data_IF_853712011012
#
_entry.id   IF_853712011012
#
_cell.length_a   1.000
_cell.length_b   1.000
_cell.length_c   1.000
_cell.angle_alpha   90.00
_cell.angle_beta   90.00
_cell.angle_gamma   90.00
#
_symmetry.space_group_name_H-M   'P 1'
#
loop_
_entity.id
_entity.type
_entity.pdbx_description
1 polymer ?
#
# COMPACT_ATOMS: atom_id res chain seq x y z
N UNK A 1 20.13 -49.95 11.19
CA UNK A 1 20.60 -48.63 10.20
C UNK A 1 19.29 -47.79 9.99
N UNK A 2 19.38 -46.21 10.88
CA UNK A 2 18.28 -45.74 9.61
C UNK A 2 18.98 -44.93 9.15
N UNK A 3 18.39 -44.70 8.17
CA UNK A 3 18.95 -43.49 7.10
C UNK A 3 18.33 -42.72 7.36
N UNK A 4 18.97 -41.45 7.49
CA UNK A 4 18.55 -40.19 7.92
C UNK A 4 18.84 -39.42 6.37
N UNK A 5 16.96 -39.51 5.97
CA UNK A 5 16.43 -38.46 4.77
C UNK A 5 16.34 -37.11 5.18
N UNK A 6 17.72 -36.77 4.36
CA UNK A 6 17.46 -35.40 4.56
C UNK A 6 16.93 -34.41 3.65
N UNK A 7 15.42 -34.13 3.40
CA UNK A 7 14.73 -33.52 2.58
C UNK A 7 15.31 -31.90 2.71
N UNK A 8 16.07 -31.91 1.94
CA UNK A 8 16.32 -30.54 1.87
C UNK A 8 15.66 -29.72 0.59
N UNK A 9 14.42 -28.90 1.88
CA UNK A 9 13.36 -28.38 1.17
C UNK A 9 14.16 -27.11 0.35
N UNK A 10 13.90 -27.27 -0.54
CA UNK A 10 14.61 -26.17 -2.05
C UNK A 10 13.21 -24.81 -1.51
N UNK A 11 13.50 -24.61 -1.31
CA UNK A 11 13.24 -22.62 -1.15
C UNK A 11 12.60 -21.95 -2.20
N UNK A 12 11.31 -22.16 -3.08
CA UNK A 12 10.92 -21.82 -3.75
C UNK A 12 11.46 -20.11 -4.56
N UNK A 13 11.42 -19.40 -3.22
CA UNK A 13 12.26 -18.03 -3.92
C UNK A 13 13.28 -18.46 -4.12
N UNK A 14 14.23 -19.18 -4.06
CA UNK A 14 15.70 -19.27 -4.89
C UNK A 14 15.62 -19.86 -6.28
N UNK A 15 14.98 -20.58 -6.37
CA UNK A 15 14.60 -21.10 -7.14
C UNK A 15 14.06 -20.90 -8.46
N UNK A 16 13.24 -19.90 -8.47
CA UNK A 16 12.82 -18.65 -9.53
C UNK A 16 13.73 -17.99 -9.85
N UNK A 17 14.61 -17.37 -9.23
CA UNK A 17 16.07 -16.62 -10.14
C UNK A 17 16.56 -17.94 -11.05
N UNK A 18 17.23 -18.46 -10.15
CA UNK A 18 17.93 -19.38 -10.66
C UNK A 18 17.49 -20.21 -12.01
N UNK A 19 16.20 -20.29 -11.97
CA UNK A 19 15.99 -20.94 -13.46
C UNK A 19 15.54 -19.68 -13.93
N UNK A 20 15.03 -18.64 -13.58
CA UNK A 20 15.43 -17.75 -14.88
C UNK A 20 17.01 -17.21 -15.22
N UNK A 21 17.96 -17.41 -14.35
CA UNK A 21 19.50 -16.91 -15.13
C UNK A 21 19.31 -18.32 -15.94
N UNK A 22 19.03 -19.41 -15.41
CA UNK A 22 19.37 -21.13 -16.42
C UNK A 22 18.74 -21.03 -17.69
N UNK A 23 17.38 -20.32 -17.98
CA UNK A 23 17.06 -20.32 -18.94
C UNK A 23 17.81 -19.25 -19.71
N UNK A 24 17.74 -18.08 -19.08
CA UNK A 24 18.45 -16.84 -19.98
C UNK A 24 19.87 -17.45 -20.80
N UNK A 25 21.13 -18.33 -19.86
CA UNK A 25 22.10 -19.06 -20.24
C UNK A 25 21.96 -20.11 -21.27
N UNK A 26 21.01 -20.85 -21.19
CA UNK A 26 20.45 -21.96 -22.09
C UNK A 26 20.19 -20.95 -23.61
N UNK A 27 19.29 -19.97 -23.63
CA UNK A 27 18.92 -19.14 -24.97
C UNK A 27 20.14 -18.25 -25.30
N UNK A 28 21.35 -17.75 -24.35
CA UNK A 28 22.51 -17.08 -25.13
C UNK A 28 22.93 -18.73 -25.69
N UNK A 29 23.25 -19.31 -25.07
CA UNK A 29 23.76 -20.10 -26.01
C UNK A 29 23.27 -21.12 -27.04
N UNK A 30 22.48 -21.11 -27.35
CA UNK A 30 21.29 -21.53 -28.30
C UNK A 30 21.33 -20.42 -29.48
N UNK A 31 21.51 -18.95 -29.38
CA UNK A 31 21.40 -18.21 -30.45
C UNK A 31 23.26 -17.95 -30.87
N UNK A 32 24.31 -18.36 -29.51
CA UNK A 32 25.34 -18.27 -30.03
C UNK A 32 25.79 -19.32 -31.24
N UNK A 33 25.43 -21.12 -30.56
CA UNK A 33 25.37 -21.71 -31.43
C UNK A 33 24.91 -22.12 -32.69
N UNK A 34 24.07 -21.23 -32.96
CA UNK A 34 23.06 -20.80 -34.26
C UNK A 34 24.20 -21.19 -35.46
N UNK A 35 23.69 -21.32 -36.59
CA UNK A 35 24.49 -21.67 -37.75
C UNK A 35 24.54 -20.36 -38.90
N UNK A 36 25.36 -20.02 -38.66
CA UNK A 36 25.69 -18.69 -39.90
C UNK A 36 24.94 -18.33 -40.54
N UNK A 37 23.90 -19.17 -41.72
CA UNK A 37 23.23 -18.49 -42.88
C UNK A 37 21.74 -18.57 -42.48
N UNK A 38 21.76 -18.94 -40.69
CA UNK A 38 20.20 -18.38 -40.24
C UNK A 38 20.42 -17.56 -39.50
N UNK A 39 21.37 -17.45 -38.91
CA UNK A 39 21.55 -16.14 -38.05
C UNK A 39 21.31 -14.83 -39.19
N UNK A 40 22.24 -14.89 -39.97
CA UNK A 40 22.33 -13.99 -41.12
C UNK A 40 21.08 -13.61 -41.71
N UNK A 41 20.24 -14.64 -42.53
CA UNK A 41 19.11 -14.53 -42.78
C UNK A 41 18.28 -13.47 -41.76
N UNK A 42 17.87 -14.13 -40.82
CA UNK A 42 17.05 -13.55 -39.47
C UNK A 42 17.15 -12.39 -39.59
N UNK A 43 18.21 -12.00 -39.20
CA UNK A 43 19.10 -10.44 -38.96
C UNK A 43 18.73 -9.60 -40.10
N UNK A 44 18.83 -9.90 -41.55
CA UNK A 44 18.18 -9.34 -42.77
C UNK A 44 16.65 -8.73 -42.90
N UNK A 45 16.09 -9.48 -41.77
CA UNK A 45 14.63 -9.96 -41.98
C UNK A 45 14.19 -8.90 -40.82
N UNK A 46 14.86 -8.24 -40.22
CA UNK A 46 14.73 -7.49 -38.94
C UNK A 46 14.96 -5.79 -39.54
N UNK A 47 13.69 -5.19 -39.05
CA UNK A 47 13.87 -3.32 -39.76
C UNK A 47 14.97 -2.90 -38.75
N UNK A 48 16.01 -3.41 -38.14
CA UNK A 48 17.16 -2.82 -37.23
C UNK A 48 17.85 -2.20 -38.32
N UNK A 49 18.46 -0.74 -37.86
CA UNK A 49 19.55 -0.17 -38.17
C UNK A 49 20.89 -0.53 -38.27
N UNK A 50 21.30 -0.37 -38.84
CA UNK A 50 23.04 -1.04 -39.95
C UNK A 50 24.09 -1.25 -38.63
N UNK A 51 23.60 -0.68 -37.36
CA UNK A 51 24.76 -0.85 -36.45
C UNK A 51 24.92 -2.19 -36.07
N UNK A 52 24.10 -3.57 -36.38
CA UNK A 52 24.81 -5.09 -35.67
C UNK A 52 26.15 -5.10 -36.55
N UNK A 53 27.09 -5.26 -36.22
CA UNK A 53 28.25 -5.86 -36.75
C UNK A 53 28.39 -6.94 -37.14
N UNK A 54 28.59 -7.23 -38.52
CA UNK A 54 28.90 -8.60 -39.24
C UNK A 54 29.49 -9.46 -38.57
N UNK A 55 29.21 -10.81 -38.37
CA UNK A 55 29.96 -12.34 -38.39
C UNK A 55 30.27 -12.23 -36.57
N UNK A 56 30.91 -12.96 -36.23
CA UNK A 56 30.99 -13.12 -34.71
C UNK A 56 31.04 -12.72 -33.45
N UNK A 57 31.27 -11.37 -33.94
CA UNK A 57 31.00 -10.54 -32.57
C UNK A 57 29.61 -9.83 -32.70
N UNK A 58 28.76 -9.52 -33.66
CA UNK A 58 27.35 -9.73 -33.78
C UNK A 58 26.48 -10.71 -32.97
N UNK A 59 26.94 -11.89 -33.39
CA UNK A 59 26.35 -13.08 -32.58
C UNK A 59 26.70 -13.26 -31.03
N UNK A 60 27.64 -12.71 -30.62
CA UNK A 60 28.01 -12.58 -29.47
C UNK A 60 27.20 -11.47 -28.62
N UNK A 61 27.40 -9.96 -29.21
CA UNK A 61 26.25 -8.93 -28.82
C UNK A 61 24.88 -9.41 -28.57
N UNK A 62 24.21 -10.32 -29.64
CA UNK A 62 23.25 -10.66 -29.72
C UNK A 62 22.68 -11.74 -28.75
N UNK A 63 23.53 -12.75 -28.47
CA UNK A 63 23.29 -13.46 -27.91
C UNK A 63 23.13 -12.92 -26.18
N UNK A 64 24.09 -11.86 -25.63
CA UNK A 64 23.94 -11.51 -24.52
C UNK A 64 22.83 -10.18 -24.48
N UNK A 65 22.59 -9.69 -25.37
CA UNK A 65 21.26 -8.60 -25.55
C UNK A 65 20.24 -9.50 -25.12
N UNK A 66 19.77 -10.87 -25.92
CA UNK A 66 18.57 -11.80 -25.59
C UNK A 66 18.73 -12.32 -24.61
N UNK A 67 19.78 -13.06 -24.06
CA UNK A 67 20.00 -13.76 -22.50
C UNK A 67 19.88 -12.40 -21.25
N UNK A 68 20.31 -11.52 -21.70
CA UNK A 68 20.27 -10.61 -20.80
C UNK A 68 18.75 -9.76 -20.84
N UNK A 69 18.09 -9.89 -21.50
CA UNK A 69 16.56 -9.37 -21.73
C UNK A 69 15.55 -10.76 -20.87
N UNK A 70 16.14 -12.20 -21.30
CA UNK A 70 15.04 -12.90 -20.66
C UNK A 70 15.68 -13.07 -19.31
N UNK A 71 16.64 -13.16 -18.89
CA UNK A 71 17.49 -12.60 -17.58
C UNK A 71 16.57 -12.15 -16.55
N UNK A 72 16.57 -10.58 -17.18
CA UNK A 72 16.14 -9.40 -16.73
C UNK A 72 14.74 -9.65 -16.30
N UNK A 73 13.58 -9.81 -16.89
CA UNK A 73 12.30 -9.71 -16.98
C UNK A 73 11.65 -10.90 -15.82
N UNK A 74 12.65 -12.49 -16.37
CA UNK A 74 12.43 -13.08 -15.03
C UNK A 74 12.68 -12.72 -13.77
N UNK A 75 13.69 -11.63 -13.39
CA UNK A 75 13.92 -10.64 -11.74
C UNK A 75 13.11 -9.84 -11.84
N UNK A 76 12.23 -9.64 -13.17
CA UNK A 76 11.64 -8.14 -12.79
C UNK A 76 10.39 -8.18 -11.42
N UNK A 77 10.10 -9.98 -11.05
CA UNK A 77 9.22 -10.03 -10.13
C UNK A 77 9.78 -9.40 -8.81
N UNK A 78 11.36 -9.97 -9.01
CA UNK A 78 12.22 -9.27 -7.33
C UNK A 78 12.19 -8.19 -7.04
N UNK A 79 12.30 -7.34 -8.27
CA UNK A 79 12.26 -5.72 -8.11
C UNK A 79 10.91 -5.25 -7.86
N UNK A 80 9.63 -5.87 -8.38
CA UNK A 80 8.62 -5.44 -7.85
C UNK A 80 8.16 -4.99 -6.54
N UNK A 81 7.98 -3.87 -5.84
CA UNK A 81 7.77 -3.44 -4.14
C UNK A 81 6.68 -4.49 -4.05
N UNK A 82 7.25 -5.52 -2.29
CA UNK A 82 6.34 -6.28 -2.45
C UNK A 82 5.38 -5.92 -1.71
N UNK A 83 4.13 -5.79 -2.54
CA UNK A 83 2.64 -5.73 -2.03
C UNK A 83 2.73 -6.56 -1.03
N UNK A 84 2.71 -5.90 0.47
CA UNK A 84 2.65 -6.97 1.49
C UNK A 84 1.28 -7.33 1.30
N UNK A 85 1.05 -8.39 0.35
CA UNK A 85 0.06 -9.33 0.90
C UNK A 85 -0.37 -9.23 2.43
N UNK A 86 -1.28 -8.23 2.82
CA UNK A 86 -2.22 -8.32 4.11
C UNK A 86 -2.75 -9.20 4.44
N UNK A 87 -2.22 -10.54 4.75
CA UNK A 87 -2.21 -11.89 4.93
C UNK A 87 -4.03 -11.78 5.77
N UNK A 88 -4.92 -12.76 5.01
CA UNK A 88 -6.02 -13.19 5.85
C UNK A 88 -6.09 -13.70 6.90
N UNK A 89 -5.31 -13.43 7.79
CA UNK A 89 -4.57 -14.04 9.39
C UNK A 89 -4.47 -12.97 9.93
N UNK A 90 -4.90 -12.07 10.71
CA UNK A 90 -4.58 -11.47 11.76
C UNK A 90 -4.25 -10.34 11.81
N UNK A 91 -4.13 -9.73 10.60
CA UNK A 91 -4.24 -7.85 10.63
C UNK A 91 -5.39 -7.82 11.18
N UNK A 92 -5.72 -7.69 12.59
CA UNK A 92 -6.16 -6.71 13.09
C UNK A 92 -6.46 -5.30 12.83
N UNK A 93 -7.42 -4.96 11.94
CA UNK A 93 -7.72 -3.67 11.28
C UNK A 93 -7.59 -2.64 12.61
N UNK A 94 -6.71 -1.91 12.21
CA UNK A 94 -6.65 -0.85 13.67
C UNK A 94 -8.13 -0.42 13.64
N UNK A 95 -8.77 -1.02 15.11
CA UNK A 95 -10.36 -0.55 14.84
C UNK A 95 -10.25 1.08 15.23
N UNK A 96 -11.28 1.63 14.74
CA UNK A 96 -11.38 3.39 15.25
C UNK A 96 -11.61 3.41 16.77
N UNK A 97 -11.12 4.14 17.34
CA UNK A 97 -11.76 4.32 18.72
C UNK A 97 -13.76 4.17 18.77
N UNK A 98 -13.92 5.11 17.77
CA UNK A 98 -15.71 4.63 17.19
C UNK A 98 -16.10 3.69 17.83
N UNK A 99 -15.96 2.60 16.98
CA UNK A 99 -16.05 0.94 16.24
C UNK A 99 -15.80 -0.01 17.38
N UNK A 100 -15.04 0.37 18.49
CA UNK A 100 -15.18 -0.59 19.60
C UNK A 100 -16.03 -0.39 20.78
N UNK A 101 -17.25 -0.64 19.95
CA UNK A 101 -18.67 -0.57 21.47
C UNK A 101 -18.81 -2.28 21.55
N UNK A 102 -19.06 -2.20 22.99
CA UNK A 102 -18.69 -3.70 23.52
C UNK A 102 -19.78 -4.36 23.30
N UNK A 103 -20.32 -3.84 22.63
CA UNK A 103 -22.21 -5.16 22.31
C UNK A 103 -22.42 -4.93 20.73
N UNK A 104 -21.09 -4.62 20.08
CA UNK A 104 -21.10 -4.56 18.96
C UNK A 104 -20.18 -5.30 17.84
N UNK A 105 -20.48 -6.40 17.05
CA UNK A 105 -18.97 -6.45 16.36
C UNK A 105 -18.47 -5.69 15.40
N UNK A 106 -17.05 -6.05 15.86
CA UNK A 106 -15.90 -5.24 14.62
C UNK A 106 -16.61 -4.98 13.27
N UNK A 107 -17.17 -3.80 13.08
CA UNK A 107 -17.16 -3.65 11.50
C UNK A 107 -16.00 -3.85 10.84
N UNK A 108 -16.57 -3.97 9.14
CA UNK A 108 -15.08 -4.04 8.50
C UNK A 108 -14.96 -2.89 7.93
N UNK A 109 -13.99 -2.53 7.78
CA UNK A 109 -13.75 -0.63 7.16
C UNK A 109 -14.66 -0.44 6.08
N UNK A 110 -15.04 0.42 5.29
CA UNK A 110 -15.72 0.64 4.26
C UNK A 110 -14.83 1.00 3.48
N UNK A 111 -15.03 -0.01 2.31
CA UNK A 111 -14.26 -0.03 1.14
C UNK A 111 -14.87 1.04 0.11
N UNK A 112 -14.25 1.86 -0.24
CA UNK A 112 -14.41 3.20 -1.55
C UNK A 112 -14.85 2.68 -2.51
N UNK A 113 -14.23 1.06 -3.06
CA UNK A 113 -15.22 1.05 -3.96
C UNK A 113 -16.03 0.30 -4.41
N UNK A 114 -16.49 -0.76 -3.26
CA UNK A 114 -17.83 -0.98 -3.24
C UNK A 114 -18.59 -1.22 -2.54
N UNK A 115 -18.24 0.08 -1.03
CA UNK A 115 -19.77 -0.01 -0.36
C UNK A 115 -19.63 2.43 -0.61
N UNK A 116 -19.45 2.78 -1.30
CA UNK A 116 -19.96 4.03 -1.51
C UNK A 116 -20.36 4.15 -2.81
N UNK A 117 -20.87 3.30 -3.70
CA UNK A 117 -21.71 3.24 -4.55
C UNK A 117 -20.58 3.77 -5.95
N UNK A 118 -21.18 4.12 -6.90
CA UNK A 118 -20.81 5.01 -7.93
C UNK A 118 -19.96 6.28 -7.36
N UNK A 119 -18.53 6.16 -7.69
CA UNK A 119 -17.94 7.56 -7.22
C UNK A 119 -18.95 8.72 -7.43
N UNK A 120 -19.46 9.25 -6.30
CA UNK A 120 -19.95 10.99 -6.80
C UNK A 120 -19.27 11.35 -7.36
N UNK A 121 -19.92 11.60 -8.56
CA UNK A 121 -19.24 12.43 -9.81
C UNK A 121 -18.70 14.10 -9.00
N UNK A 122 -17.32 14.14 -8.49
CA UNK A 122 -17.13 15.41 -7.89
C UNK A 122 -17.71 16.32 -9.16
N UNK A 123 -19.22 16.85 -8.47
CA UNK A 123 -19.39 18.30 -9.86
C UNK A 123 -18.28 18.71 -10.55
N UNK A 124 -18.36 18.00 -11.99
CA UNK A 124 -17.15 18.46 -12.90
C UNK A 124 -16.93 20.19 -12.60
N UNK A 125 -15.87 20.75 -12.38
CA UNK A 125 -15.40 22.28 -12.35
C UNK A 125 -15.98 23.03 -13.66
N UNK A 126 -15.77 21.99 -14.65
CA UNK A 126 -16.54 22.45 -16.09
C UNK A 126 -18.53 22.57 -15.94
N UNK A 127 -18.80 21.90 -14.67
CA UNK A 127 -20.75 22.59 -14.23
C UNK A 127 -20.65 23.36 -13.45
N UNK A 128 -19.20 23.96 -12.86
CA UNK A 128 -20.18 25.52 -12.13
C UNK A 128 -19.95 26.38 -13.20
N UNK A 129 -20.16 26.67 -14.41
CA UNK A 129 -20.22 27.69 -15.16
C UNK A 129 -21.54 28.82 -14.29
N UNK A 130 -22.52 28.25 -13.45
CA UNK A 130 -23.54 29.11 -12.93
C UNK A 130 -23.15 29.20 -11.56
N UNK A 131 -21.73 29.53 -11.42
CA UNK A 131 -21.68 30.13 -10.08
C UNK A 131 -21.99 31.81 -10.26
N UNK A 132 -22.80 32.13 -9.36
CA UNK A 132 -23.88 33.52 -9.45
C UNK A 132 -22.19 34.11 -8.73
N UNK A 133 -21.89 35.29 -9.33
CA UNK A 133 -21.05 36.05 -9.12
C UNK A 133 -21.43 36.22 -7.15
N UNK A 134 -20.20 36.41 -6.58
CA UNK A 134 -20.15 36.79 -5.45
C UNK A 134 -20.48 38.26 -5.09
N UNK A 135 -21.94 38.64 -4.73
CA UNK A 135 -22.46 40.08 -4.45
C UNK A 135 -21.27 40.83 -4.00
N UNK A 136 -21.26 42.01 -4.44
CA UNK A 136 -20.11 43.21 -3.74
C UNK A 136 -20.11 43.88 -2.21
N UNK A 137 -21.85 43.80 -2.17
CA UNK A 137 -21.73 43.95 -0.49
C UNK A 137 -22.54 42.61 0.08
N UNK A 138 -21.38 42.31 1.10
CA UNK A 138 -21.67 41.27 1.98
C UNK A 138 -22.95 41.39 3.18
N UNK A 139 -23.25 42.60 3.20
CA UNK A 139 -24.24 43.25 4.53
C UNK A 139 -25.26 43.22 4.03
N UNK A 140 -25.94 42.93 2.68
CA UNK A 140 -27.34 42.95 1.97
C UNK A 140 -27.92 41.65 2.74
N UNK A 141 -29.04 42.06 3.33
CA UNK A 141 -29.86 40.88 3.73
C UNK A 141 -29.91 39.70 2.65
N UNK A 142 -30.12 38.47 3.26
CA UNK A 142 -29.57 37.49 2.50
C UNK A 142 -31.50 37.33 2.18
N UNK A 143 -32.20 37.48 2.22
CA UNK A 143 -33.70 37.86 2.03
C UNK A 143 -33.31 38.55 0.22
N UNK A 144 -32.55 39.51 0.05
CA UNK A 144 -32.75 40.59 -1.29
C UNK A 144 -32.08 39.46 -2.46
N UNK A 145 -31.29 38.53 -1.66
CA UNK A 145 -30.81 37.46 -3.33
C UNK A 145 -32.05 35.93 -3.46
N UNK A 146 -32.75 35.84 -2.36
CA UNK A 146 -33.64 34.00 -2.39
C UNK A 146 -34.62 35.42 -1.86
N UNK A 147 -36.22 36.06 -2.21
CA UNK A 147 -37.19 36.61 -1.09
C UNK A 147 -37.97 35.18 -1.04
N UNK A 148 -37.82 33.76 -1.73
CA UNK A 148 -38.37 33.13 -1.53
C UNK A 148 -37.95 32.14 -0.15
N UNK A 149 -36.80 32.62 -0.13
CA UNK A 149 -35.75 31.36 1.52
C UNK A 149 -36.22 32.03 2.36
N UNK A 150 -36.34 33.01 2.98
CA UNK A 150 -37.14 32.99 4.54
C UNK A 150 -39.04 34.04 4.11
N UNK A 151 -39.45 33.05 4.42
CA UNK A 151 -40.96 33.40 4.38
C UNK A 151 -41.87 34.25 5.21
N UNK A 152 -42.84 35.56 4.36
CA UNK A 152 -42.84 36.75 5.02
C UNK A 152 -43.59 36.48 6.63
N UNK A 153 -44.20 34.94 6.64
CA UNK A 153 -44.66 34.87 8.07
C UNK A 153 -43.86 33.94 8.48
N UNK A 154 -43.44 33.53 9.94
CA UNK A 154 -42.54 32.80 10.59
C UNK A 154 -43.72 31.55 10.38
N UNK A 155 -43.13 30.27 9.96
CA UNK A 155 -44.11 29.45 9.64
C UNK A 155 -44.24 28.60 11.50
N UNK A 156 -45.53 28.08 11.49
CA UNK A 156 -46.41 28.18 12.63
C UNK A 156 -45.36 26.48 13.72
N UNK A 157 -45.12 26.80 14.70
CA UNK A 157 -44.63 25.73 15.70
C UNK A 157 -44.71 24.80 14.84
N UNK A 158 -43.51 23.59 14.48
CA UNK A 158 -44.63 21.93 14.02
C UNK A 158 -44.20 21.25 15.54
N UNK A 159 -45.97 21.04 15.28
CA UNK A 159 -46.22 20.05 16.30
C UNK A 159 -45.18 18.87 17.06
N UNK A 160 -45.07 19.00 18.29
CA UNK A 160 -44.51 17.76 18.83
C UNK A 160 -44.67 16.41 18.48
N UNK A 161 -43.79 15.74 17.43
CA UNK A 161 -44.36 14.36 17.24
C UNK A 161 -44.13 12.84 18.86
N UNK A 162 -45.17 12.70 18.69
CA UNK A 162 -45.09 11.73 19.24
C UNK A 162 -43.77 11.14 19.73
N UNK A 163 -43.33 10.67 20.49
CA UNK A 163 -41.65 9.62 20.30
C UNK A 163 -42.28 8.34 20.45
N UNK A 164 -41.54 7.80 19.32
CA UNK A 164 -41.50 6.34 19.46
C UNK A 164 -41.08 5.46 20.07
N UNK A 165 -42.16 4.89 21.25
CA UNK A 165 -41.57 4.11 22.04
C UNK A 165 -40.82 4.66 23.48
N UNK A 166 -41.26 4.12 24.58
CA UNK A 166 -39.92 4.45 25.55
C UNK A 166 -38.84 3.32 25.22
N UNK A 167 -37.48 4.13 24.86
CA UNK A 167 -36.38 3.10 25.13
C UNK A 167 -36.33 2.46 26.60
N UNK A 168 -36.23 1.26 26.81
CA UNK A 168 -36.16 0.34 27.84
C UNK A 168 -34.63 1.12 28.52
N UNK A 169 -34.56 1.45 29.57
CA UNK A 169 -33.06 2.48 29.94
C UNK A 169 -32.48 0.67 30.77
N UNK A 170 -31.95 -0.06 29.92
CA UNK A 170 -31.22 -0.70 30.58
C UNK A 170 -30.41 0.04 31.54
N UNK A 171 -30.67 -0.72 32.83
CA UNK A 171 -29.75 0.60 34.20
C UNK A 171 -28.26 0.37 34.03
N UNK A 172 -27.75 1.13 33.34
CA UNK A 172 -26.03 1.59 33.41
C UNK A 172 -25.97 1.24 34.73
N UNK A 173 -25.15 0.11 35.30
CA UNK A 173 -24.15 -0.41 36.43
C UNK A 173 -22.92 0.59 36.57
N UNK A 174 -23.22 1.70 37.37
CA UNK A 174 -21.77 2.30 37.42
C UNK A 174 -20.59 1.30 37.62
N UNK A 175 -19.76 1.07 36.62
CA UNK A 175 -18.77 0.49 37.53
C UNK A 175 -18.06 1.43 38.28
N UNK A 176 -17.54 1.23 39.70
CA UNK A 176 -16.64 2.22 40.40
C UNK A 176 -15.40 2.21 39.34
N UNK A 177 -14.72 3.62 38.46
CA UNK A 177 -13.80 3.73 38.29
C UNK A 177 -12.82 3.73 39.73
N UNK A 178 -11.85 3.24 39.69
CA UNK A 178 -10.75 2.87 40.63
C UNK A 178 -10.25 4.48 40.72
N UNK A 179 -10.05 5.20 41.65
CA UNK A 179 -9.61 6.46 41.69
C UNK A 179 -7.59 6.28 41.65
N UNK A 180 -7.36 6.37 40.17
CA UNK A 180 -6.12 5.85 39.40
C UNK A 180 -5.54 6.99 40.28
N UNK A 181 -4.67 6.75 41.27
CA UNK A 181 -3.47 7.36 41.29
C UNK A 181 -3.37 8.72 40.95
N UNK A 182 -3.85 9.96 41.09
CA UNK A 182 -3.70 11.45 40.85
C UNK A 182 -2.30 12.22 40.99
N UNK A 183 -1.48 10.99 41.14
CA UNK A 183 0.04 11.70 41.46
C UNK A 183 1.27 11.10 40.68
N UNK A 184 0.61 10.04 39.12
CA UNK A 184 1.69 10.55 38.09
C UNK A 184 2.16 11.81 38.01
N UNK A 185 2.88 12.41 39.22
CA UNK A 185 3.93 13.75 38.66
C UNK A 185 4.41 13.20 37.80
N UNK A 186 4.55 14.78 36.88
CA UNK A 186 5.11 15.35 35.65
C UNK A 186 6.14 14.88 35.28
N UNK A 187 7.58 14.60 36.32
CA UNK A 187 8.53 13.81 36.67
C UNK A 187 8.65 12.41 36.50
N UNK A 188 7.38 11.76 37.20
CA UNK A 188 7.59 10.39 36.74
C UNK A 188 7.39 9.70 35.27
N UNK A 189 6.41 10.77 34.64
CA UNK A 189 5.71 11.04 33.23
C UNK A 189 7.11 10.65 32.24
N UNK A 190 8.00 11.96 32.53
CA UNK A 190 8.98 12.29 32.24
C UNK A 190 10.23 11.25 31.93
N UNK A 191 10.62 11.13 32.90
CA UNK A 191 11.34 9.63 33.61
C UNK A 191 11.19 8.19 32.48
N UNK A 192 9.40 7.96 32.56
CA UNK A 192 9.00 6.87 31.67
C UNK A 192 9.23 7.32 30.25
N UNK A 193 9.02 8.66 30.25
CA UNK A 193 9.27 8.81 28.40
C UNK A 193 11.09 8.82 27.93
N UNK A 194 11.51 9.22 28.64
CA UNK A 194 13.42 9.28 28.76
C UNK A 194 13.46 7.81 28.82
N UNK A 195 13.02 7.02 29.62
CA UNK A 195 13.70 5.50 29.52
C UNK A 195 12.75 4.79 28.29
N UNK A 196 11.98 5.17 27.66
CA UNK A 196 11.46 4.87 26.51
C UNK A 196 12.25 5.10 25.13
N UNK A 197 12.73 6.24 25.38
CA UNK A 197 13.19 7.28 24.13
C UNK A 197 14.41 6.38 24.41
N UNK A 198 15.61 6.63 25.01
CA UNK A 198 16.94 5.75 25.17
C UNK A 198 16.75 4.20 24.81
N UNK A 199 15.86 3.47 25.28
CA UNK A 199 15.46 2.06 24.93
C UNK A 199 15.16 1.69 23.28
N UNK A 200 14.44 2.73 22.77
CA UNK A 200 14.40 3.13 21.41
C UNK A 200 15.77 3.36 20.69
N UNK A 201 16.29 4.00 20.80
CA UNK A 201 17.62 4.57 20.73
C UNK A 201 19.09 3.52 20.48
N UNK A 202 18.83 2.49 21.76
CA UNK A 202 19.71 1.75 21.70
C UNK A 202 19.42 0.34 20.40
N UNK A 203 18.06 0.10 20.61
CA UNK A 203 17.33 -1.07 19.65
C UNK A 203 17.73 -0.15 17.96
N UNK A 204 17.47 0.72 17.74
CA UNK A 204 18.36 1.66 16.55
C UNK A 204 19.66 0.92 16.20
N UNK A 205 20.69 1.42 16.69
CA UNK A 205 21.57 1.45 16.55
C UNK A 205 22.01 -0.14 16.76
N UNK A 206 22.30 -1.24 17.64
CA UNK A 206 22.53 -2.48 17.40
C UNK A 206 21.58 -2.85 16.17
N UNK A 207 20.43 -2.73 16.05
CA UNK A 207 19.66 -2.79 14.57
C UNK A 207 20.82 -2.18 13.36
N UNK A 208 21.50 -1.17 13.13
CA UNK A 208 22.49 -0.72 12.30
C UNK A 208 23.84 -1.07 12.19
N UNK A 209 24.25 -1.68 13.49
CA UNK A 209 25.41 -2.79 13.39
C UNK A 209 24.87 -3.64 13.06
N UNK A 210 23.91 -4.61 12.92
CA UNK A 210 23.41 -5.61 12.36
C UNK A 210 23.36 -5.60 10.82
N UNK A 211 23.19 -4.29 10.87
CA UNK A 211 23.00 -4.23 9.09
C UNK A 211 24.38 -4.12 8.41
N UNK A 212 25.07 -3.06 8.93
CA UNK A 212 26.97 -3.20 8.44
C UNK A 212 27.45 -4.22 8.42
N UNK A 213 27.76 -5.29 9.35
CA UNK A 213 27.82 -6.76 9.39
C UNK A 213 27.69 -7.53 8.34
N UNK A 214 25.88 -7.15 8.07
CA UNK A 214 25.55 -8.06 6.91
C UNK A 214 26.38 -7.46 5.62
N UNK A 215 26.22 -6.24 5.27
CA UNK A 215 26.85 -5.33 4.20
C UNK A 215 28.18 -5.77 3.72
N UNK A 216 29.25 -5.99 5.00
CA UNK A 216 30.29 -6.22 4.99
C UNK A 216 30.28 -7.69 4.92
N UNK A 217 29.53 -8.68 4.69
CA UNK A 217 29.87 -10.09 4.57
C UNK A 217 29.14 -10.49 3.34
N UNK A 218 28.40 -9.59 2.32
CA UNK A 218 28.10 -9.28 1.14
C UNK A 218 29.30 -9.01 0.61
N UNK A 219 29.85 -7.83 0.86
CA UNK A 219 31.28 -7.15 -0.02
C UNK A 219 32.37 -8.36 -0.24
N UNK A 220 32.50 -9.27 0.71
CA UNK A 220 33.44 -10.20 1.02
C UNK A 220 33.36 -11.41 0.66
N UNK A 221 32.24 -11.46 -0.18
CA UNK A 221 32.09 -13.03 -0.81
C UNK A 221 31.82 -12.73 -2.17
#
# INVERSE_FOLDING_TARGET
MAATQHDTRLNPRKLLPALALATGLIAAALVAAAPAGVFDAAVEGLPLPAFVPAGMTGRMLAAIAVGGVVAALGALPLLAPRRRRATRLGAIPLLRRADAHPDAPARRPIAAHSELGAPVLLIDARTAEHGQPIPADLDQPLAAFDPGAVPAVPRAPVRAVRSLAPVRRARIEAFPVPAGEGEASIGALLDRLERAAARRAAARIDGLEDMLVKLRKLAAG
#
